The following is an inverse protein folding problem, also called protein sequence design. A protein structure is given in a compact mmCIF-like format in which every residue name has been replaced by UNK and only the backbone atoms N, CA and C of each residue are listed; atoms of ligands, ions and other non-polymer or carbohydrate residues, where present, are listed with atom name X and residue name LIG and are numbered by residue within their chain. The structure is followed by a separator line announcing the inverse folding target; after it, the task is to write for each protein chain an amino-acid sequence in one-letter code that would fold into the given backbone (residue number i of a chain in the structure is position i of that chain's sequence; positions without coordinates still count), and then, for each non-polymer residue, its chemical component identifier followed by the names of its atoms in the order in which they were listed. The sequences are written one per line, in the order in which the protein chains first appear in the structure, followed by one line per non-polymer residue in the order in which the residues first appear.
data_IF_504076544297
#
_entry.id   IF_504076544297
#
_cell.length_a   1.000
_cell.length_b   1.000
_cell.length_c   1.000
_cell.angle_alpha   90.00
_cell.angle_beta   90.00
_cell.angle_gamma   90.00
#
_symmetry.space_group_name_H-M   'P 1'
#
loop_
_entity.id
_entity.type
_entity.pdbx_description
1 polymer ?
#
# COMPACT_ATOMS: atom_id res chain seq x y z
N UNK A 1 35.47 -31.88 11.01
CA UNK A 1 34.15 -32.79 11.15
C UNK A 1 33.12 -33.11 9.31
N UNK A 2 33.49 -33.63 8.68
CA UNK A 2 32.94 -33.87 7.77
C UNK A 2 32.83 -35.50 6.88
N UNK A 3 33.10 -36.07 7.66
CA UNK A 3 33.20 -37.95 7.75
C UNK A 3 31.00 -38.40 7.88
N UNK A 4 30.48 -37.73 9.00
CA UNK A 4 29.66 -38.47 9.29
C UNK A 4 27.79 -37.83 8.02
N UNK A 5 28.22 -36.53 7.93
CA UNK A 5 26.91 -36.45 7.27
C UNK A 5 26.70 -36.98 5.95
N UNK A 6 28.02 -37.39 5.34
CA UNK A 6 28.43 -38.31 3.79
C UNK A 6 27.98 -39.41 4.37
N UNK A 7 28.26 -40.10 5.22
CA UNK A 7 27.63 -41.30 5.15
C UNK A 7 26.10 -42.03 5.17
N UNK A 8 25.73 -40.85 6.62
CA UNK A 8 24.14 -40.92 6.53
C UNK A 8 23.49 -40.74 5.30
N UNK A 9 23.68 -39.47 4.09
CA UNK A 9 23.31 -39.62 2.97
C UNK A 9 23.32 -40.81 2.21
N UNK A 10 24.57 -41.75 2.03
CA UNK A 10 24.37 -42.43 1.09
C UNK A 10 23.78 -43.51 1.61
N UNK A 11 23.20 -44.00 3.14
CA UNK A 11 22.57 -44.77 3.89
C UNK A 11 21.15 -44.65 3.81
N UNK A 12 20.40 -43.14 3.53
CA UNK A 12 19.26 -42.71 3.43
C UNK A 12 18.81 -43.36 1.60
N UNK A 13 20.09 -43.25 0.71
CA UNK A 13 19.84 -43.07 -0.85
C UNK A 13 19.75 -44.39 -1.08
N UNK A 14 20.50 -45.33 -0.37
CA UNK A 14 20.45 -46.95 -0.72
C UNK A 14 18.72 -47.69 -0.09
N UNK A 15 18.14 -47.32 0.97
CA UNK A 15 17.27 -47.36 1.65
C UNK A 15 16.06 -47.19 0.99
N UNK A 16 16.06 -45.72 0.01
CA UNK A 16 15.26 -45.13 -0.73
C UNK A 16 15.61 -46.22 -2.01
N UNK A 17 16.26 -46.37 -2.56
CA UNK A 17 16.41 -47.10 -3.91
C UNK A 17 16.11 -48.86 -3.76
N UNK A 18 16.12 -48.93 -2.33
CA UNK A 18 15.76 -50.46 -2.53
C UNK A 18 14.08 -50.69 -2.33
N UNK A 19 13.45 -49.63 -1.37
CA UNK A 19 11.87 -49.56 -1.08
C UNK A 19 11.81 -49.34 -2.86
N UNK A 20 12.23 -48.84 -3.65
CA UNK A 20 11.94 -48.10 -4.94
C UNK A 20 11.46 -49.30 -5.88
N UNK A 21 12.88 -50.45 -5.97
CA UNK A 21 13.09 -51.27 -6.49
C UNK A 21 12.04 -52.61 -5.61
N UNK A 22 11.73 -52.92 -4.27
CA UNK A 22 10.58 -53.83 -4.17
C UNK A 22 9.28 -53.06 -4.38
N UNK A 23 9.06 -51.94 -5.18
CA UNK A 23 7.71 -51.16 -5.45
C UNK A 23 7.55 -51.67 -6.47
N UNK A 24 8.64 -51.35 -7.39
CA UNK A 24 8.78 -51.60 -8.87
C UNK A 24 8.29 -53.31 -9.34
N UNK A 25 9.10 -54.29 -8.43
CA UNK A 25 8.67 -55.26 -8.55
C UNK A 25 7.35 -55.69 -8.31
N UNK A 26 6.40 -54.91 -7.29
CA UNK A 26 5.59 -55.69 -7.20
C UNK A 26 4.43 -55.13 -8.01
N UNK A 27 4.61 -54.11 -8.77
CA UNK A 27 3.82 -53.71 -10.12
C UNK A 27 4.03 -53.77 -10.67
N UNK A 28 4.58 -55.24 -11.33
CA UNK A 28 4.82 -55.97 -12.58
C UNK A 28 3.61 -57.18 -13.05
N UNK A 29 2.73 -56.98 -12.29
CA UNK A 29 1.70 -58.20 -12.33
C UNK A 29 0.45 -57.95 -12.84
N UNK A 30 0.09 -56.65 -13.10
CA UNK A 30 -1.31 -56.15 -13.85
C UNK A 30 -1.28 -55.61 -15.22
N UNK A 31 -1.41 -55.78 -16.41
CA UNK A 31 -1.37 -55.51 -17.86
C UNK A 31 -1.75 -54.32 -17.85
N UNK A 32 -2.50 -53.70 -17.67
CA UNK A 32 -3.32 -52.23 -17.66
C UNK A 32 -2.98 -51.37 -16.33
N UNK A 33 -2.17 -50.14 -16.72
CA UNK A 33 -2.57 -48.77 -16.77
C UNK A 33 -1.26 -48.12 -17.31
N UNK A 34 0.03 -48.33 -18.15
CA UNK A 34 0.88 -48.02 -18.46
C UNK A 34 0.87 -46.32 -19.27
N UNK A 35 -0.24 -45.70 -19.77
CA UNK A 35 -0.46 -43.87 -19.92
C UNK A 35 -0.94 -43.62 -18.83
N UNK A 36 -1.85 -43.86 -17.70
CA UNK A 36 -1.75 -43.20 -16.38
C UNK A 36 -0.39 -42.63 -15.78
N UNK A 37 0.47 -44.00 -15.41
CA UNK A 37 1.83 -43.34 -14.68
C UNK A 37 2.67 -42.58 -15.70
N UNK A 38 2.44 -42.69 -16.80
CA UNK A 38 3.72 -41.75 -17.85
C UNK A 38 3.07 -40.27 -17.88
N UNK A 39 1.77 -40.22 -17.41
CA UNK A 39 1.26 -38.85 -17.18
C UNK A 39 1.62 -38.14 -16.10
N UNK A 40 1.64 -39.76 -15.00
CA UNK A 40 1.73 -38.36 -13.46
C UNK A 40 3.34 -38.06 -13.27
N UNK A 41 3.80 -39.05 -13.71
CA UNK A 41 5.37 -38.70 -13.83
C UNK A 41 5.85 -37.51 -14.67
N UNK A 42 5.25 -37.13 -15.92
CA UNK A 42 5.65 -36.46 -16.75
C UNK A 42 5.25 -34.74 -15.67
N UNK A 43 4.27 -34.87 -15.23
CA UNK A 43 3.07 -33.71 -14.17
C UNK A 43 4.22 -33.71 -12.90
N UNK A 44 4.86 -35.01 -12.05
CA UNK A 44 5.46 -34.78 -11.38
C UNK A 44 6.95 -33.99 -11.30
N UNK A 45 7.62 -34.29 -12.35
CA UNK A 45 8.80 -33.77 -12.83
C UNK A 45 8.61 -32.29 -13.30
N UNK A 46 7.31 -31.65 -13.89
CA UNK A 46 7.50 -30.01 -14.06
C UNK A 46 7.40 -29.62 -12.63
N UNK A 47 6.81 -30.07 -11.54
CA UNK A 47 6.31 -29.29 -9.94
C UNK A 47 7.67 -29.27 -9.35
N UNK A 48 9.29 -29.88 -10.01
CA UNK A 48 10.27 -29.72 -9.33
C UNK A 48 11.57 -28.99 -9.40
N UNK A 49 10.96 -27.88 -10.88
CA UNK A 49 12.17 -27.61 -11.25
C UNK A 49 12.19 -25.58 -11.07
N UNK A 50 11.38 -25.08 -10.34
CA UNK A 50 11.95 -23.65 -10.47
C UNK A 50 11.46 -22.42 -9.71
N UNK A 51 10.67 -23.15 -8.29
CA UNK A 51 10.06 -21.97 -7.23
C UNK A 51 10.32 -22.64 -6.13
N UNK A 52 10.56 -23.89 -5.19
CA UNK A 52 9.99 -24.65 -4.35
C UNK A 52 11.56 -24.68 -3.09
N UNK A 53 12.83 -24.50 -4.00
CA UNK A 53 13.74 -24.46 -2.53
C UNK A 53 14.02 -23.41 -1.70
N UNK A 54 13.82 -22.32 -2.32
CA UNK A 54 14.06 -21.47 -0.88
C UNK A 54 12.43 -21.11 -0.04
N UNK A 55 11.31 -21.88 -0.65
CA UNK A 55 10.12 -21.69 0.41
C UNK A 55 10.07 -22.97 1.25
N UNK A 56 11.23 -24.31 0.92
CA UNK A 56 11.48 -25.16 1.72
C UNK A 56 12.14 -24.78 2.24
N UNK A 57 12.94 -23.76 3.34
CA UNK A 57 13.82 -23.52 3.99
C UNK A 57 13.45 -22.49 4.98
N UNK A 58 12.44 -21.63 4.68
CA UNK A 58 11.80 -21.11 5.59
C UNK A 58 10.74 -22.36 6.54
N UNK A 59 10.18 -23.06 5.82
CA UNK A 59 8.91 -24.46 6.18
C UNK A 59 9.54 -24.87 7.31
N UNK A 60 11.25 -25.03 7.34
CA UNK A 60 12.12 -26.25 8.11
C UNK A 60 11.93 -25.53 9.52
N UNK A 61 12.19 -24.52 9.39
CA UNK A 61 11.97 -23.49 10.76
C UNK A 61 10.72 -23.40 11.49
N UNK A 62 9.70 -23.94 10.83
CA UNK A 62 8.67 -23.62 12.01
C UNK A 62 7.77 -25.19 12.12
N UNK A 63 8.14 -25.90 11.05
CA UNK A 63 7.22 -27.24 11.22
C UNK A 63 7.77 -28.51 12.28
N UNK A 64 8.88 -28.55 12.83
CA UNK A 64 9.80 -29.33 13.83
C UNK A 64 9.00 -29.51 15.20
N UNK A 65 8.49 -28.47 15.79
CA UNK A 65 7.34 -28.97 16.91
C UNK A 65 5.73 -29.29 16.57
N UNK A 66 5.39 -28.87 15.57
CA UNK A 66 4.17 -28.96 14.59
C UNK A 66 4.28 -30.36 14.71
N UNK A 67 5.34 -31.05 13.76
CA UNK A 67 5.37 -32.69 13.22
C UNK A 67 5.07 -33.46 14.57
N UNK A 68 6.07 -33.24 15.60
CA UNK A 68 5.77 -34.36 16.56
C UNK A 68 4.50 -34.12 17.44
N UNK A 69 3.85 -33.11 17.63
CA UNK A 69 1.83 -32.80 17.70
C UNK A 69 1.28 -34.10 17.08
N UNK A 70 1.56 -33.30 15.62
CA UNK A 70 0.75 -34.19 14.94
C UNK A 70 0.85 -36.40 15.02
N UNK A 71 2.16 -36.49 14.76
CA UNK A 71 2.66 -37.76 14.86
C UNK A 71 1.99 -38.68 15.94
N UNK A 72 2.17 -37.92 17.13
CA UNK A 72 1.26 -38.51 18.64
C UNK A 72 0.17 -38.62 18.37
N UNK A 73 -0.98 -37.91 17.78
CA UNK A 73 -2.23 -37.65 17.97
C UNK A 73 -2.80 -38.74 16.97
N UNK A 74 -1.99 -39.06 15.54
CA UNK A 74 -2.00 -39.69 14.44
C UNK A 74 -2.21 -40.86 15.44
N UNK A 75 -0.95 -41.42 15.90
CA UNK A 75 -0.58 -43.12 16.40
C UNK A 75 -1.58 -43.05 17.79
N UNK A 76 -2.61 -42.18 18.19
CA UNK A 76 -2.85 -42.35 18.91
C UNK A 76 -4.52 -43.12 18.72
N UNK A 77 -5.36 -42.12 17.28
CA UNK A 77 -5.86 -42.55 16.43
C UNK A 77 -6.03 -44.13 15.87
N UNK A 78 -4.65 -44.45 15.49
CA UNK A 78 -4.29 -45.75 15.07
C UNK A 78 -4.76 -47.21 16.36
N UNK A 79 -4.33 -46.47 17.11
CA UNK A 79 -4.40 -47.48 18.40
C UNK A 79 -6.09 -47.75 18.30
N UNK A 80 -6.57 -47.05 18.83
CA UNK A 80 -8.18 -47.06 18.87
C UNK A 80 -8.86 -48.03 17.80
N UNK A 81 -8.66 -47.14 16.75
CA UNK A 81 -9.41 -47.84 15.49
C UNK A 81 -9.15 -49.20 14.83
N UNK A 82 -7.81 -49.75 15.01
CA UNK A 82 -7.71 -51.44 14.86
C UNK A 82 -8.30 -52.42 15.44
N UNK A 83 -8.84 -52.37 16.47
CA UNK A 83 -9.41 -53.08 17.13
C UNK A 83 -11.00 -52.96 16.76
N UNK A 84 -11.85 -52.27 16.36
CA UNK A 84 -12.56 -52.20 15.92
C UNK A 84 -12.79 -52.52 14.21
N UNK A 85 -11.84 -52.07 13.48
CA UNK A 85 -11.77 -52.83 12.39
C UNK A 85 -11.65 -54.37 12.40
N UNK A 86 -10.86 -55.12 12.83
CA UNK A 86 -10.12 -56.56 13.34
C UNK A 86 -11.91 -56.75 13.58
N UNK A 87 -12.39 -56.36 14.83
CA UNK A 87 -13.77 -56.83 14.85
C UNK A 87 -14.96 -57.13 14.23
N UNK A 88 -15.10 -56.26 13.29
CA UNK A 88 -15.76 -55.78 12.24
C UNK A 88 -15.74 -56.48 11.27
N UNK A 89 -14.40 -57.09 11.35
CA UNK A 89 -14.53 -57.67 9.33
C UNK A 89 -14.32 -59.29 10.05
N UNK A 90 -14.47 -59.91 11.08
CA UNK A 90 -14.55 -60.78 11.66
C UNK A 90 -16.09 -61.24 11.79
N UNK A 91 -16.59 -60.78 12.48
CA UNK A 91 -18.22 -61.27 12.87
C UNK A 91 -19.54 -60.85 11.41
N UNK A 92 -19.20 -59.78 10.88
CA UNK A 92 -20.17 -59.59 10.24
C UNK A 92 -19.57 -59.96 8.44
N UNK A 93 -18.50 -60.03 7.65
CA UNK A 93 -18.50 -61.50 6.73
C UNK A 93 -18.53 -62.40 6.57
N UNK A 94 -18.55 -62.84 7.59
CA UNK A 94 -18.80 -64.74 8.40
C UNK A 94 -20.75 -64.67 8.34
N UNK A 95 -21.16 -63.76 8.91
CA UNK A 95 -22.57 -63.89 9.08
C UNK A 95 -23.72 -63.57 7.79
N UNK A 96 -22.91 -62.60 6.98
CA UNK A 96 -23.48 -61.93 5.96
C UNK A 96 -23.64 -63.42 4.96
N UNK A 97 -22.59 -64.01 4.47
CA UNK A 97 -21.36 -65.22 3.61
C UNK A 97 -22.75 -66.13 4.12
N UNK A 98 -22.92 -66.47 5.15
CA UNK A 98 -23.77 -67.65 5.97
C UNK A 98 -24.94 -67.30 5.85
N UNK A 99 -25.42 -66.19 6.44
CA UNK A 99 -26.79 -66.15 6.76
C UNK A 99 -28.13 -65.55 5.44
N UNK A 100 -27.14 -64.80 4.45
CA UNK A 100 -27.73 -63.99 3.58
C UNK A 100 -27.64 -64.65 2.29
N UNK A 101 -25.78 -64.77 1.93
CA UNK A 101 -25.39 -65.65 0.69
C UNK A 101 -25.49 -66.92 0.33
N UNK A 102 -25.66 -67.82 1.34
CA UNK A 102 -26.07 -68.88 1.12
C UNK A 102 -27.33 -70.02 1.10
N UNK A 103 -28.64 -69.28 1.61
CA UNK A 103 -29.68 -69.42 1.16
C UNK A 103 -30.24 -68.62 0.01
N UNK A 104 -29.65 -67.75 -0.69
CA UNK A 104 -29.60 -67.46 -1.38
C UNK A 104 -29.04 -67.82 -2.83
N UNK A 105 -28.30 -68.09 -2.89
CA UNK A 105 -27.48 -68.84 -3.31
C UNK A 105 -28.01 -70.97 -4.14
N UNK A 106 -28.75 -71.25 -2.69
CA UNK A 106 -29.40 -72.36 -2.76
C UNK A 106 -30.57 -72.09 -3.42
N UNK A 107 -31.45 -71.11 -3.41
CA UNK A 107 -32.75 -70.47 -4.00
C UNK A 107 -32.68 -70.61 -5.29
N UNK A 108 -31.34 -69.12 -5.66
CA UNK A 108 -31.10 -69.62 -6.78
C UNK A 108 -30.78 -70.58 -7.62
N UNK A 109 -29.59 -71.99 -6.78
CA UNK A 109 -29.53 -72.67 -7.93
C UNK A 109 -30.37 -73.50 -7.41
N UNK A 110 -31.94 -74.05 -7.07
CA UNK A 110 -33.07 -74.85 -6.99
C UNK A 110 -33.87 -73.79 -8.22
N UNK A 111 -34.08 -72.42 -8.15
CA UNK A 111 -34.92 -72.20 -8.80
C UNK A 111 -34.13 -72.42 -10.22
N UNK A 112 -32.81 -72.37 -10.93
CA UNK A 112 -31.94 -72.80 -11.99
C UNK A 112 -32.21 -74.17 -12.25
N UNK A 113 -32.56 -75.06 -11.37
CA UNK A 113 -32.06 -76.47 -11.07
C UNK A 113 -33.48 -76.92 -12.00
N UNK A 114 -34.56 -76.29 -10.82
CA UNK A 114 -35.59 -76.97 -11.46
C UNK A 114 -36.32 -76.29 -12.77
N UNK A 115 -35.94 -75.15 -13.49
CA UNK A 115 -36.09 -74.94 -14.67
C UNK A 115 -35.36 -76.07 -16.02
N UNK A 116 -34.03 -76.25 -15.35
CA UNK A 116 -33.26 -77.70 -15.74
C UNK A 116 -34.07 -78.67 -16.73
N UNK A 117 -35.15 -79.18 -16.25
CA UNK A 117 -35.85 -80.47 -16.29
C UNK A 117 -36.59 -80.17 -17.50
N UNK A 118 -37.01 -78.80 -17.37
CA UNK A 118 -38.52 -78.40 -17.90
C UNK A 118 -38.34 -77.48 -19.39
N UNK A 119 -37.02 -77.92 -20.18
CA UNK A 119 -36.74 -77.03 -21.62
C UNK A 119 -36.97 -77.89 -22.52
N UNK A 120 -36.76 -79.38 -22.59
CA UNK A 120 -37.15 -80.33 -23.93
C UNK A 120 -38.52 -80.01 -24.24
N UNK A 121 -39.64 -79.64 -24.33
CA UNK A 121 -40.16 -79.12 -24.79
C UNK A 121 -41.47 -77.85 -24.85
N UNK A 122 -41.30 -77.16 -25.67
CA UNK A 122 -41.60 -75.95 -25.47
C UNK A 122 -40.79 -74.51 -25.75
N UNK A 123 -40.34 -73.75 -26.14
CA UNK A 123 -40.30 -72.85 -26.59
C UNK A 123 -41.83 -72.09 -26.77
N UNK A 124 -42.13 -72.55 -25.81
CA UNK A 124 -43.58 -70.84 -25.57
C UNK A 124 -43.13 -70.21 -24.79
N UNK A 125 -43.14 -69.38 -25.16
CA UNK A 125 -42.16 -68.27 -24.47
C UNK A 125 -43.24 -67.49 -23.14
N UNK A 126 -43.50 -67.98 -22.13
CA UNK A 126 -43.86 -68.62 -21.09
C UNK A 126 -44.94 -66.74 -20.53
N UNK A 127 -46.35 -66.68 -21.22
CA UNK A 127 -46.86 -65.42 -21.01
C UNK A 127 -46.77 -64.41 -20.02
N UNK A 128 -46.51 -64.89 -18.43
CA UNK A 128 -46.17 -64.37 -17.29
C UNK A 128 -44.80 -63.41 -17.02
N UNK A 129 -43.73 -64.50 -17.74
CA UNK A 129 -42.12 -64.22 -17.73
C UNK A 129 -42.14 -62.96 -18.77
N UNK A 130 -43.01 -62.27 -19.53
CA UNK A 130 -42.85 -61.65 -20.69
C UNK A 130 -43.35 -60.38 -19.81
N UNK A 131 -44.60 -60.38 -19.50
CA UNK A 131 -45.35 -59.65 -18.73
C UNK A 131 -44.77 -58.92 -17.97
N UNK A 132 -44.35 -59.84 -17.14
CA UNK A 132 -43.39 -59.19 -15.80
C UNK A 132 -42.51 -58.42 -16.37
N UNK A 133 -41.71 -58.94 -16.78
CA UNK A 133 -40.14 -58.14 -17.69
C UNK A 133 -40.48 -56.59 -18.35
N UNK A 134 -41.78 -56.72 -19.39
CA UNK A 134 -42.03 -55.69 -19.67
C UNK A 134 -42.61 -54.41 -18.95
N UNK A 135 -43.69 -54.98 -17.94
CA UNK A 135 -44.36 -54.43 -16.99
C UNK A 135 -43.25 -52.97 -16.04
N UNK A 136 -42.01 -54.41 -15.92
CA UNK A 136 -40.88 -53.95 -15.05
C UNK A 136 -40.17 -52.87 -15.77
N UNK A 137 -39.53 -53.12 -16.89
CA UNK A 137 -38.80 -51.73 -17.72
C UNK A 137 -40.12 -50.93 -17.66
N UNK A 138 -41.02 -50.90 -18.37
CA UNK A 138 -42.14 -49.65 -17.99
C UNK A 138 -41.76 -49.13 -16.55
N UNK A 139 -42.00 -49.35 -15.93
CA UNK A 139 -42.47 -49.31 -14.07
C UNK A 139 -41.12 -48.74 -13.85
N UNK A 140 -39.69 -48.92 -13.84
CA UNK A 140 -38.56 -48.77 -14.13
C UNK A 140 -38.72 -47.19 -14.59
N UNK A 141 -38.82 -47.17 -16.10
CA UNK A 141 -38.83 -46.06 -16.38
C UNK A 141 -39.73 -45.03 -16.09
N UNK A 142 -40.40 -45.38 -15.82
CA UNK A 142 -41.40 -43.88 -15.76
C UNK A 142 -41.28 -43.67 -14.54
N UNK A 143 -40.49 -44.50 -13.74
CA UNK A 143 -40.19 -43.62 -12.11
C UNK A 143 -38.75 -42.97 -12.16
N UNK A 144 -37.84 -43.45 -13.28
CA UNK A 144 -36.82 -42.35 -13.44
C UNK A 144 -37.16 -41.36 -14.02
N UNK A 145 -37.98 -41.28 -14.83
CA UNK A 145 -38.67 -40.05 -15.25
C UNK A 145 -39.49 -39.27 -14.38
N UNK A 146 -40.44 -39.97 -13.34
CA UNK A 146 -41.01 -39.31 -12.32
C UNK A 146 -39.95 -38.63 -11.32
N UNK A 147 -38.51 -39.23 -11.11
CA UNK A 147 -37.62 -39.01 -10.76
C UNK A 147 -36.88 -37.95 -10.50
N UNK A 148 -36.37 -37.72 -12.05
CA UNK A 148 -35.87 -36.74 -12.49
C UNK A 148 -36.95 -35.35 -12.98
N UNK A 149 -38.07 -35.20 -12.36
CA UNK A 149 -38.96 -34.23 -12.47
C UNK A 149 -38.89 -33.46 -11.00
N UNK A 150 -38.99 -34.27 -9.92
CA UNK A 150 -38.62 -34.02 -8.63
C UNK A 150 -37.26 -33.88 -8.25
N UNK A 151 -36.17 -34.33 -8.94
CA UNK A 151 -34.84 -34.07 -8.59
C UNK A 151 -34.50 -32.58 -9.02
N UNK A 152 -33.96 -32.18 -8.33
CA UNK A 152 -33.42 -30.14 -8.30
C UNK A 152 -32.42 -30.82 -8.52
N UNK A 153 -30.81 -30.33 -9.32
CA UNK A 153 -30.12 -30.12 -9.67
C UNK A 153 -29.28 -28.59 -9.51
N UNK A 154 -28.71 -29.02 -8.58
CA UNK A 154 -27.96 -27.39 -7.78
C UNK A 154 -26.91 -27.24 -8.97
N UNK A 155 -27.15 -26.29 -9.48
CA UNK A 155 -25.96 -25.62 -10.96
C UNK A 155 -25.22 -24.28 -9.87
N UNK A 156 -24.01 -25.09 -9.92
CA UNK A 156 -22.73 -23.94 -9.25
C UNK A 156 -22.32 -23.38 -10.24
N UNK A 157 -22.74 -22.12 -10.94
CA UNK A 157 -21.58 -20.90 -11.59
C UNK A 157 -20.95 -20.07 -10.38
N UNK A 158 -19.36 -20.68 -11.37
CA UNK A 158 -18.18 -19.58 -10.41
C UNK A 158 -17.50 -18.81 -11.32
N UNK A 159 -18.82 -17.34 -11.34
CA UNK A 159 -17.50 -16.45 -11.41
C UNK A 159 -16.96 -15.38 -11.32
N UNK A 160 -15.96 -14.95 -11.43
CA UNK A 160 -15.39 -14.26 -11.06
C UNK A 160 -15.83 -12.66 -11.23
N UNK A 161 -16.26 -12.34 -10.01
CA UNK A 161 -16.68 -11.25 -9.39
C UNK A 161 -15.40 -10.22 -9.36
N UNK A 162 -15.53 -8.74 -9.72
CA UNK A 162 -14.48 -7.15 -9.01
C UNK A 162 -14.88 -6.40 -8.72
N UNK A 163 -14.70 -6.06 -7.53
CA UNK A 163 -15.08 -5.11 -6.75
C UNK A 163 -14.52 -4.00 -7.29
N UNK A 164 -15.70 -3.20 -7.87
CA UNK A 164 -15.56 -1.61 -8.57
C UNK A 164 -15.94 -0.81 -7.20
N UNK A 165 -15.41 0.78 -6.90
CA UNK A 165 -15.99 1.07 -5.89
C UNK A 165 -16.88 1.74 -6.55
N UNK A 166 -17.99 2.19 -5.44
CA UNK A 166 -19.44 2.90 -5.87
C UNK A 166 -19.37 4.31 -6.33
N UNK A 167 -19.06 5.10 -6.98
CA UNK A 167 -18.51 6.51 -7.28
C UNK A 167 -17.55 6.71 -8.33
N UNK A 168 -16.94 8.23 -7.97
CA UNK A 168 -15.49 8.66 -8.76
C UNK A 168 -14.44 8.49 -7.50
N UNK A 169 -13.49 7.31 -8.02
CA UNK A 169 -12.03 8.26 -7.11
C UNK A 169 -11.62 9.08 -7.44
N UNK A 170 -11.49 9.92 -6.39
CA UNK A 170 -10.70 11.52 -6.78
C UNK A 170 -9.64 11.36 -6.06
N UNK A 171 -8.55 11.80 -7.04
CA UNK A 171 -6.98 12.48 -6.76
C UNK A 171 -7.26 13.23 -5.96
N UNK A 172 -6.89 13.16 -4.50
CA UNK A 172 -6.68 14.69 -3.72
C UNK A 172 -5.01 15.25 -3.96
N UNK A 173 -5.41 16.25 -4.43
CA UNK A 173 -4.05 17.34 -4.85
C UNK A 173 -3.72 18.17 -4.17
N UNK A 174 -2.50 18.90 -3.70
CA UNK A 174 -2.11 19.53 -2.70
C UNK A 174 -1.95 20.68 -3.72
N UNK A 175 -2.46 21.95 -3.26
CA UNK A 175 -2.93 23.35 -3.97
C UNK A 175 -1.38 23.73 -3.92
N UNK A 176 -0.43 23.75 -3.04
CA UNK A 176 0.46 24.46 -3.09
C UNK A 176 1.67 23.13 -2.64
N UNK A 177 2.62 23.25 -3.57
CA UNK A 177 4.03 21.98 -2.89
C UNK A 177 4.45 22.35 -1.64
N UNK A 178 4.91 21.45 -0.93
CA UNK A 178 5.29 21.32 0.16
C UNK A 178 5.85 20.22 0.76
N UNK A 179 6.61 20.31 2.16
CA UNK A 179 7.59 18.98 2.54
C UNK A 179 6.31 18.10 3.43
N UNK A 180 6.66 17.15 3.19
CA UNK A 180 5.36 16.46 3.92
C UNK A 180 6.15 16.22 5.35
N UNK A 181 5.51 16.88 6.51
CA UNK A 181 6.41 16.20 7.81
C UNK A 181 5.57 14.76 8.57
N UNK A 182 4.41 14.77 7.92
CA UNK A 182 3.79 13.42 8.74
C UNK A 182 2.07 12.84 7.83
N UNK A 183 2.60 11.89 7.50
CA UNK A 183 1.14 11.14 6.88
C UNK A 183 0.43 10.67 8.18
N UNK A 184 -1.10 10.83 8.43
CA UNK A 184 -2.06 10.64 9.51
C UNK A 184 -2.88 9.15 9.09
N UNK A 185 -2.97 9.45 8.26
CA UNK A 185 -4.00 7.69 7.80
C UNK A 185 -3.51 7.12 6.37
N UNK A 186 -3.76 5.86 6.85
CA UNK A 186 -2.96 4.33 5.65
C UNK A 186 -4.08 4.12 5.06
N UNK A 187 -3.20 3.42 3.87
CA UNK A 187 -4.41 2.61 2.47
C UNK A 187 -5.58 1.83 3.40
N UNK A 188 -6.62 1.99 3.06
CA UNK A 188 -7.70 1.26 3.25
C UNK A 188 -8.52 1.66 4.61
N UNK A 189 -7.99 3.14 5.53
CA UNK A 189 -8.72 4.04 6.45
C UNK A 189 -9.77 4.45 5.45
N UNK A 190 -11.26 4.04 6.74
CA UNK A 190 -12.30 5.31 6.47
C UNK A 190 -12.12 6.81 6.82
N UNK A 191 -12.28 7.61 5.85
CA UNK A 191 -11.99 8.98 6.42
C UNK A 191 -13.48 9.64 6.14
N UNK A 192 -13.64 10.70 6.96
CA UNK A 192 -15.15 11.94 6.35
C UNK A 192 -14.27 13.01 5.97
N UNK A 193 -15.12 13.82 5.33
CA UNK A 193 -15.19 15.15 5.01
C UNK A 193 -14.28 16.21 6.13
N UNK A 194 -13.47 16.94 5.84
CA UNK A 194 -12.58 17.41 6.98
C UNK A 194 -11.44 17.22 7.40
N UNK A 195 -11.22 15.34 7.86
CA UNK A 195 -10.17 14.99 8.58
C UNK A 195 -9.04 15.28 8.08
N UNK A 196 -8.12 15.55 8.52
CA UNK A 196 -6.32 15.96 8.32
C UNK A 196 -6.00 14.86 7.94
N UNK A 197 -5.73 14.57 6.59
CA UNK A 197 -4.70 13.48 5.79
C UNK A 197 -3.44 13.38 5.97
N UNK A 198 -2.86 14.54 6.25
CA UNK A 198 -1.57 14.81 6.04
C UNK A 198 -1.18 16.19 6.83
N UNK A 199 0.00 16.19 7.43
CA UNK A 199 0.80 17.50 7.80
C UNK A 199 1.90 17.79 6.72
N UNK A 200 2.00 19.03 6.94
CA UNK A 200 3.08 19.66 6.20
C UNK A 200 3.89 20.33 6.63
N UNK A 201 5.63 20.32 6.85
CA UNK A 201 6.21 21.22 7.11
C UNK A 201 6.37 22.49 6.58
N UNK A 202 5.98 23.26 7.69
CA UNK A 202 5.02 24.88 7.88
C UNK A 202 6.56 25.73 7.94
N UNK A 203 7.80 25.29 8.57
CA UNK A 203 8.87 25.94 9.31
C UNK A 203 9.26 26.48 8.28
N UNK A 204 9.33 26.65 7.09
CA UNK A 204 9.81 27.42 5.88
C UNK A 204 8.95 28.49 5.40
N UNK A 205 7.89 28.56 5.64
CA UNK A 205 6.70 29.43 5.61
C UNK A 205 6.64 30.52 6.40
N UNK A 206 6.63 29.48 7.82
CA UNK A 206 7.20 30.93 9.01
C UNK A 206 8.20 31.52 9.06
N UNK A 207 9.17 30.89 9.17
CA UNK A 207 10.96 31.70 8.77
C UNK A 207 10.53 32.92 7.17
N UNK A 208 9.75 32.47 6.20
CA UNK A 208 9.34 33.24 5.53
C UNK A 208 8.76 34.39 5.66
N UNK A 209 7.21 34.05 6.77
CA UNK A 209 6.60 35.00 7.05
C UNK A 209 7.41 36.84 8.06
N UNK A 210 8.35 35.42 8.51
CA UNK A 210 9.18 36.18 10.34
C UNK A 210 10.06 37.43 9.07
N UNK A 211 10.63 36.77 8.30
CA UNK A 211 12.04 37.77 6.85
C UNK A 211 11.21 38.76 6.82
N UNK A 212 9.71 38.85 6.18
CA UNK A 212 9.16 39.62 5.69
C UNK A 212 8.77 41.08 6.65
N UNK A 213 7.95 39.94 7.76
CA UNK A 213 7.87 41.16 8.67
C UNK A 213 9.25 42.14 9.56
N UNK A 214 10.23 41.59 9.36
CA UNK A 214 11.65 41.98 9.83
C UNK A 214 11.76 42.56 8.63
N UNK A 215 11.77 42.74 7.62
CA UNK A 215 12.40 43.55 6.64
C UNK A 215 11.14 44.97 6.50
N UNK A 216 9.97 44.41 6.64
CA UNK A 216 9.10 46.16 7.10
C UNK A 216 9.59 46.69 8.04
N UNK A 217 9.68 46.03 9.20
CA UNK A 217 10.25 46.81 10.26
C UNK A 217 11.37 47.62 9.91
N UNK A 218 12.81 47.49 9.17
CA UNK A 218 13.78 47.69 9.01
C UNK A 218 13.48 49.17 8.07
N UNK A 219 12.44 48.73 7.17
CA UNK A 219 12.21 49.63 6.26
C UNK A 219 11.24 50.96 7.32
N UNK A 220 10.40 50.28 7.66
CA UNK A 220 9.71 51.62 8.29
C UNK A 220 10.81 52.61 10.15
N UNK A 221 11.58 52.00 10.65
CA UNK A 221 12.70 52.17 11.04
C UNK A 221 13.56 53.37 10.33
N UNK A 222 13.99 52.43 9.05
CA UNK A 222 14.63 53.27 7.91
C UNK A 222 14.45 54.99 7.47
N UNK A 223 12.73 54.71 7.84
CA UNK A 223 12.23 55.89 6.81
C UNK A 223 11.72 56.53 8.21
N UNK A 224 11.60 56.09 9.40
CA UNK A 224 11.43 57.19 10.41
C UNK A 224 13.02 58.09 10.61
N UNK A 225 14.27 57.09 10.83
CA UNK A 225 15.57 57.69 10.72
C UNK A 225 15.83 58.86 10.02
N UNK A 226 15.32 58.44 8.60
CA UNK A 226 15.48 59.65 7.31
C UNK A 226 14.15 61.08 7.42
N UNK A 227 13.47 60.90 8.20
CA UNK A 227 12.16 61.55 8.34
C UNK A 227 13.08 62.35 9.48
N UNK A 228 13.90 61.98 10.51
CA UNK A 228 14.19 62.71 11.58
C UNK A 228 15.41 63.31 11.21
N UNK A 229 16.28 62.51 10.10
CA UNK A 229 17.63 63.64 9.55
C UNK A 229 17.09 64.50 8.94
N UNK A 230 16.07 64.43 7.85
CA UNK A 230 15.41 65.52 7.47
C UNK A 230 14.70 66.71 7.75
N UNK A 231 14.26 66.85 9.26
CA UNK A 231 13.78 67.32 10.47
C UNK A 231 14.84 68.19 10.84
N UNK A 232 16.09 67.66 11.68
CA UNK A 232 17.06 67.88 11.66
C UNK A 232 17.68 68.83 11.00
N UNK A 233 18.03 68.35 9.12
CA UNK A 233 18.32 69.36 8.00
C UNK A 233 18.04 70.51 7.89
N UNK A 234 16.70 70.70 8.63
CA UNK A 234 15.85 71.79 7.98
C UNK A 234 15.64 73.02 9.38
N UNK A 235 15.89 72.27 11.04
CA UNK A 235 16.21 73.19 11.76
C UNK A 235 17.57 73.82 11.48
N UNK A 236 18.56 72.98 11.37
CA UNK A 236 20.24 73.26 11.46
C UNK A 236 20.05 74.74 9.82
N UNK A 237 19.54 74.33 8.43
CA UNK A 237 19.72 75.29 7.65
C UNK A 237 18.72 76.69 7.91
N UNK A 238 17.55 76.71 8.62
CA UNK A 238 16.97 77.50 9.38
C UNK A 238 18.12 78.70 10.40
N UNK A 239 18.50 77.76 11.11
CA UNK A 239 18.83 78.35 12.18
C UNK A 239 20.43 79.36 11.32
N UNK A 240 20.81 78.53 10.35
CA UNK A 240 22.04 79.20 9.21
C UNK A 240 21.52 80.49 9.37
N UNK A 241 20.49 80.26 8.13
CA UNK A 241 19.48 81.11 7.66
C UNK A 241 19.31 82.75 8.48
N UNK A 242 18.95 82.10 9.83
CA UNK A 242 19.03 83.60 10.84
C UNK A 242 20.12 84.08 11.40
N UNK A 243 21.00 83.24 11.25
CA UNK A 243 22.64 84.07 12.05
C UNK A 243 23.12 84.79 10.52
N UNK A 244 22.75 84.25 9.15
CA UNK A 244 23.49 84.96 7.70
C UNK A 244 22.15 86.67 8.03
N UNK A 245 21.10 86.45 8.12
CA UNK A 245 20.76 87.82 8.01
C UNK A 245 20.61 88.17 8.94
N UNK A 246 21.05 88.10 10.62
CA UNK A 246 21.55 88.82 11.74
C UNK A 246 22.84 89.35 11.21
N UNK A 247 23.44 88.54 10.92
CA UNK A 247 25.04 88.67 10.47
C UNK A 247 24.66 90.55 8.99
N UNK A 248 24.08 89.86 8.34
CA UNK A 248 23.55 90.99 7.09
C UNK A 248 23.13 92.19 7.45
N UNK A 249 22.52 92.13 8.75
CA UNK A 249 21.19 93.80 9.16
C UNK A 249 22.90 94.39 9.81
N UNK A 250 23.73 93.65 10.58
CA UNK A 250 24.87 94.14 10.85
C UNK A 250 25.54 94.81 10.27
N UNK A 251 25.93 94.11 9.22
CA UNK A 251 27.02 94.87 8.05
C UNK A 251 26.35 95.86 7.61
N UNK A 252 25.12 95.90 7.09
CA UNK A 252 23.95 97.33 6.69
C UNK A 252 24.00 98.53 7.64
N UNK A 253 24.08 97.95 8.84
CA UNK A 253 24.39 99.46 9.89
C UNK A 253 25.47 100.04 10.14
N UNK A 254 26.55 99.10 10.13
CA UNK A 254 27.93 99.28 9.75
C UNK A 254 28.44 100.14 8.45
N UNK A 255 27.59 99.71 7.11
CA UNK A 255 28.14 100.18 6.15
C UNK A 255 27.25 101.80 5.92
N UNK A 256 26.11 102.00 6.82
CA UNK A 256 25.26 103.66 6.80
C UNK A 256 26.33 104.38 7.86
N UNK A 257 27.01 103.86 8.75
CA UNK A 257 28.22 104.29 9.63
C UNK A 257 29.21 104.80 8.71
N UNK A 258 29.46 103.74 7.96
CA UNK A 258 30.89 104.09 7.29
C UNK A 258 30.58 105.26 6.39
N UNK A 259 29.11 105.45 5.70
CA UNK A 259 29.34 106.57 4.71
C UNK A 259 29.29 107.61 4.93
N UNK A 260 28.37 107.84 6.74
CA UNK A 260 28.66 109.00 6.99
C UNK A 260 30.15 109.48 7.39
N UNK A 261 31.11 108.28 7.65
CA UNK A 261 32.68 108.69 7.79
C UNK A 261 32.99 109.37 6.93
N UNK A 262 32.85 108.54 5.36
CA UNK A 262 33.29 108.39 4.05
C UNK A 262 32.88 110.04 4.10
N UNK A 263 31.88 110.78 3.90
CA UNK A 263 31.39 112.11 3.72
C UNK A 263 32.17 113.30 4.68
N UNK A 264 32.84 112.97 5.58
CA UNK A 264 33.62 113.52 6.58
C UNK A 264 35.06 113.08 6.21
N UNK A 265 35.23 112.76 4.83
CA UNK A 265 36.63 112.41 4.94
C UNK A 265 37.59 111.63 5.86
N UNK A 266 37.06 110.58 6.55
CA UNK A 266 37.69 110.21 7.85
C UNK A 266 38.14 108.66 7.20
N UNK A 267 37.89 108.28 6.52
CA UNK A 267 37.66 106.63 5.69
C UNK A 267 38.02 106.59 3.76
N UNK A 268 38.57 105.87 3.22
CA UNK A 268 38.48 105.53 2.18
C UNK A 268 37.41 104.89 1.50
N UNK A 269 36.87 105.26 0.15
CA UNK A 269 36.32 104.92 -0.75
C UNK A 269 36.25 103.12 -1.45
N UNK A 270 37.56 102.31 -0.69
CA UNK A 270 37.90 101.13 -1.38
C UNK A 270 37.54 100.46 -0.02
N UNK A 271 37.30 101.28 0.97
CA UNK A 271 36.80 100.56 2.28
C UNK A 271 35.72 100.34 2.50
N UNK A 272 34.32 101.18 1.54
CA UNK A 272 33.30 101.24 1.39
C UNK A 272 32.93 99.99 0.28
N UNK A 273 33.69 99.68 -0.55
CA UNK A 273 33.62 98.77 -1.57
C UNK A 273 33.86 97.56 -0.99
N UNK A 274 34.50 97.25 -0.25
CA UNK A 274 35.39 96.03 0.63
C UNK A 274 33.75 95.77 0.94
N UNK A 275 33.16 96.40 1.94
CA UNK A 275 32.30 96.21 2.78
C UNK A 275 31.11 96.05 2.13
N UNK A 276 30.97 96.45 0.83
CA UNK A 276 29.70 96.36 0.07
C UNK A 276 29.59 94.55 -0.51
N UNK A 277 31.16 94.65 -0.69
CA UNK A 277 31.26 93.19 -1.29
C UNK A 277 31.33 91.67 -0.52
N UNK A 278 31.33 91.86 0.84
CA UNK A 278 30.84 91.55 1.81
C UNK A 278 29.64 91.25 2.15
N UNK A 279 28.80 91.97 1.94
CA UNK A 279 27.24 92.35 1.80
C UNK A 279 26.87 91.24 1.07
N UNK A 280 27.24 91.28 -0.21
CA UNK A 280 26.92 90.63 -1.46
C UNK A 280 27.34 89.38 -1.27
N UNK A 281 28.50 88.76 -0.65
CA UNK A 281 29.07 87.19 -0.45
C UNK A 281 27.92 86.87 1.00
N UNK A 282 27.50 87.50 1.56
CA UNK A 282 26.60 87.36 2.60
C UNK A 282 25.35 87.32 2.09
N UNK A 283 24.31 87.69 1.13
CA UNK A 283 23.41 87.59 0.40
C UNK A 283 23.33 86.70 -0.41
N UNK A 284 24.74 86.22 -0.81
CA UNK A 284 24.53 85.03 -2.02
C UNK A 284 24.52 83.81 -1.38
N UNK A 285 25.01 83.81 0.29
CA UNK A 285 25.23 82.71 1.07
C UNK A 285 23.76 82.39 1.67
N UNK A 286 22.60 83.34 2.00
CA UNK A 286 21.33 83.43 2.15
C UNK A 286 20.88 83.05 1.30
N UNK A 287 20.88 83.07 -0.10
CA UNK A 287 20.11 82.47 -1.23
C UNK A 287 20.42 81.17 -1.26
N UNK A 288 21.62 80.64 -1.56
CA UNK A 288 22.19 79.32 -1.86
C UNK A 288 21.28 78.59 -0.38
N UNK A 289 21.51 78.94 1.06
CA UNK A 289 20.45 78.50 2.00
C UNK A 289 19.10 78.21 2.17
N UNK A 290 18.65 79.28 1.72
CA UNK A 290 16.91 79.39 1.66
C UNK A 290 17.25 78.04 -0.20
N UNK A 291 17.67 78.59 -0.86
CA UNK A 291 17.43 77.32 -2.11
C UNK A 291 17.59 76.48 -1.44
N UNK A 292 18.40 75.49 -0.67
CA UNK A 292 18.42 73.98 -0.13
C UNK A 292 17.29 73.61 0.71
N UNK A 293 16.71 74.38 1.57
CA UNK A 293 15.45 74.46 2.48
C UNK A 293 14.44 74.13 1.28
N UNK A 294 14.41 74.98 0.32
CA UNK A 294 13.05 74.19 -0.76
C UNK A 294 13.17 73.00 -1.87
N UNK A 295 14.77 72.73 -1.90
CA UNK A 295 14.22 71.16 -2.65
C UNK A 295 14.63 70.19 -1.48
#
# INVERSE_FOLDING_TARGET
MNKSKKSKRLRIKSLLDKNVKTFKNKLKTSKTNSRLLDLIQKKYLQLKSKKLSNFLYELKVKSSDIGIKIKNKAERSYRFIKPIYLKFSEVYLVKLNNKVLLPIRKKILFAFSKKNAAYEGLLQQDRFWINSVTWTIIGTTLFGIGWLSIAKTDEIIVVQGKIVPIGEVTDIKMPMGGIVKKIIVNEGDYVNEGDILLELDDEANQERSNTLTTSQNITSNQLELKKDEFDNFIVFNNDLLESYEMSLDIENDLLTRLKGLLQSGAISEAEILRQKLKIQDLKSRIIQTRSNLQT
#
